data_IF_835617611878
#
_entry.id   IF_835617611878
#
_cell.length_a   1.000
_cell.length_b   1.000
_cell.length_c   1.000
_cell.angle_alpha   90.00
_cell.angle_beta   90.00
_cell.angle_gamma   90.00
#
_symmetry.space_group_name_H-M   'P 1'
#
loop_
_entity.id
_entity.type
_entity.pdbx_description
1 polymer ?
#
# COMPACT_ATOMS: atom_id res chain seq x y z
N UNK A 1 0.32 -7.96 -20.50
CA UNK A 1 -0.68 -8.79 -19.31
C UNK A 1 -1.80 -8.17 -19.44
N UNK A 2 -2.81 -9.10 -19.36
CA UNK A 2 -4.26 -9.09 -18.53
C UNK A 2 -4.48 -10.02 -17.70
N UNK A 3 -4.80 -8.80 -16.16
CA UNK A 3 -5.57 -9.42 -14.89
C UNK A 3 -6.90 -9.32 -14.62
N UNK A 4 -7.60 -10.07 -14.48
CA UNK A 4 -9.18 -9.89 -14.19
C UNK A 4 -9.69 -11.54 -13.17
N UNK A 5 -10.07 -11.40 -12.19
CA UNK A 5 -10.55 -12.70 -11.58
C UNK A 5 -11.83 -13.06 -12.22
N UNK A 6 -12.29 -12.17 -12.36
CA UNK A 6 -13.88 -12.18 -12.64
C UNK A 6 -14.19 -12.28 -14.49
N UNK A 7 -12.72 -12.02 -15.25
CA UNK A 7 -12.69 -12.17 -16.78
C UNK A 7 -13.24 -11.38 -17.30
N UNK A 8 -14.14 -10.30 -16.75
CA UNK A 8 -15.33 -9.58 -17.73
C UNK A 8 -15.25 -8.32 -16.81
N UNK A 9 -14.56 -7.91 -16.14
CA UNK A 9 -14.28 -6.27 -15.54
C UNK A 9 -14.75 -5.64 -16.66
N UNK A 10 -15.51 -4.33 -16.89
CA UNK A 10 -15.32 -3.90 -18.16
C UNK A 10 -14.22 -2.99 -17.99
N UNK A 11 -13.97 -2.10 -17.02
CA UNK A 11 -12.23 -1.15 -17.10
C UNK A 11 -11.59 -2.07 -17.29
N UNK A 12 -11.45 -3.16 -17.00
CA UNK A 12 -10.28 -4.00 -17.40
C UNK A 12 -10.14 -4.29 -18.78
N UNK A 13 -11.27 -4.88 -19.44
CA UNK A 13 -11.31 -5.76 -20.42
C UNK A 13 -11.37 -4.32 -21.70
N UNK A 14 -12.46 -2.84 -21.43
CA UNK A 14 -11.90 -1.74 -22.10
C UNK A 14 -10.49 -1.53 -22.82
N UNK A 15 -9.64 -1.24 -21.18
CA UNK A 15 -8.51 -0.49 -21.44
C UNK A 15 -7.85 -1.69 -22.17
N UNK A 16 -7.95 -3.40 -22.31
CA UNK A 16 -7.34 -4.12 -22.85
C UNK A 16 -7.85 -4.41 -24.03
N UNK A 17 -9.12 -3.91 -25.00
CA UNK A 17 -9.18 -4.06 -26.12
C UNK A 17 -8.24 -3.30 -26.97
N UNK A 18 -8.92 -1.83 -26.14
CA UNK A 18 -7.76 -0.35 -26.59
C UNK A 18 -6.16 -0.69 -26.79
N UNK A 19 -6.02 -1.36 -25.64
CA UNK A 19 -4.32 -1.63 -26.04
C UNK A 19 -4.13 -2.77 -26.66
N UNK A 20 -4.65 -3.81 -26.88
CA UNK A 20 -4.23 -4.87 -27.42
C UNK A 20 -4.52 -4.57 -29.71
N UNK A 21 -5.62 -4.06 -29.54
CA UNK A 21 -6.06 -3.25 -30.77
C UNK A 21 -4.85 -2.63 -31.38
N UNK A 22 -4.30 -1.19 -30.79
CA UNK A 22 -2.78 -0.66 -31.21
C UNK A 22 -1.87 -1.43 -31.09
N UNK A 23 -1.55 -2.50 -30.55
CA UNK A 23 -0.25 -3.33 -30.61
C UNK A 23 -0.74 -4.15 -31.56
N UNK A 24 -1.84 -4.44 -31.94
CA UNK A 24 -1.89 -5.34 -33.17
C UNK A 24 -1.50 -4.79 -34.60
N UNK A 25 -1.68 -3.13 -34.57
CA UNK A 25 -1.90 -1.85 -35.69
C UNK A 25 -0.11 -1.84 -35.71
N UNK A 26 0.57 -2.10 -34.82
CA UNK A 26 1.94 -1.90 -34.87
C UNK A 26 2.57 -2.53 -35.61
N UNK A 27 3.35 -2.07 -36.62
CA UNK A 27 4.63 -2.84 -37.65
C UNK A 27 5.27 -2.98 -36.98
N UNK A 28 6.24 -4.37 -37.08
CA UNK A 28 7.28 -4.82 -36.28
C UNK A 28 7.10 -5.18 -34.81
N UNK A 29 6.18 -5.04 -34.23
CA UNK A 29 5.80 -5.77 -32.72
C UNK A 29 5.10 -7.13 -32.96
N UNK A 30 5.77 -7.80 -32.18
CA UNK A 30 5.88 -9.04 -31.67
C UNK A 30 4.91 -8.88 -30.55
N UNK A 31 3.24 -9.60 -30.23
CA UNK A 31 2.66 -9.14 -29.29
C UNK A 31 2.75 -10.70 -28.80
N UNK A 32 2.93 -10.87 -27.25
CA UNK A 32 3.08 -11.66 -26.77
C UNK A 32 1.58 -11.59 -25.38
N UNK A 33 0.61 -12.37 -25.19
CA UNK A 33 -0.49 -12.09 -24.33
C UNK A 33 -0.44 -13.06 -22.90
N UNK A 34 -0.24 -12.45 -21.93
CA UNK A 34 -0.43 -13.27 -21.02
C UNK A 34 -1.65 -13.08 -19.73
N UNK A 35 -2.85 -13.44 -19.61
CA UNK A 35 -3.71 -13.86 -18.81
C UNK A 35 -3.58 -14.34 -17.28
N UNK A 36 -4.08 -13.49 -16.19
CA UNK A 36 -4.12 -13.84 -14.67
C UNK A 36 -5.24 -13.69 -14.53
N UNK A 37 -6.38 -14.99 -14.37
CA UNK A 37 -7.29 -15.20 -13.89
C UNK A 37 -8.60 -16.35 -13.31
N UNK A 38 -10.11 -16.30 -12.60
CA UNK A 38 -10.06 -17.40 -12.23
C UNK A 38 -9.21 -18.57 -13.17
N UNK A 39 -9.43 -20.33 -12.56
CA UNK A 39 -8.66 -21.47 -13.02
C UNK A 39 -10.25 -21.87 -13.01
N UNK A 40 -11.34 -21.66 -13.02
CA UNK A 40 -12.15 -22.67 -13.17
C UNK A 40 -12.81 -23.10 -14.61
N UNK A 41 -12.14 -24.42 -15.10
CA UNK A 41 -12.81 -25.00 -16.17
C UNK A 41 -14.02 -25.40 -16.62
N UNK A 42 -14.84 -25.43 -15.45
CA UNK A 42 -16.45 -26.05 -15.84
C UNK A 42 -17.11 -24.54 -15.84
N UNK A 43 -16.65 -23.70 -15.31
CA UNK A 43 -17.65 -22.08 -15.66
C UNK A 43 -16.50 -20.99 -16.03
N UNK A 44 -15.94 -21.75 -17.52
CA UNK A 44 -14.60 -20.53 -17.85
C UNK A 44 -14.93 -19.07 -17.72
N UNK A 45 -14.63 -17.85 -17.21
CA UNK A 45 -14.78 -16.49 -17.22
C UNK A 45 -14.29 -15.90 -18.77
N UNK A 46 -14.65 -15.07 -19.08
CA UNK A 46 -14.61 -14.30 -20.59
C UNK A 46 -13.27 -14.35 -21.36
N UNK A 47 -12.40 -13.91 -19.89
CA UNK A 47 -10.70 -14.08 -20.31
C UNK A 47 -9.93 -15.06 -20.34
N UNK A 48 -10.69 -16.50 -19.48
CA UNK A 48 -10.06 -17.47 -19.91
C UNK A 48 -10.94 -17.65 -20.92
N UNK A 49 -12.14 -17.74 -21.37
CA UNK A 49 -12.73 -18.55 -22.60
C UNK A 49 -11.60 -17.93 -23.88
N UNK A 50 -11.17 -16.53 -23.71
CA UNK A 50 -10.52 -16.27 -25.12
C UNK A 50 -9.28 -16.04 -24.64
N UNK A 51 -8.45 -16.27 -23.67
CA UNK A 51 -6.98 -17.21 -23.65
C UNK A 51 -7.02 -18.73 -24.30
N UNK A 52 -7.63 -19.20 -23.81
CA UNK A 52 -7.99 -20.62 -24.51
C UNK A 52 -7.97 -20.49 -25.81
N UNK A 53 -8.86 -20.10 -26.79
CA UNK A 53 -9.39 -19.45 -27.71
C UNK A 53 -8.37 -19.16 -28.65
N UNK A 54 -7.12 -18.20 -28.31
CA UNK A 54 -5.84 -17.46 -28.63
C UNK A 54 -4.86 -18.47 -28.62
N UNK A 55 -4.53 -19.50 -27.35
CA UNK A 55 -3.74 -20.04 -27.11
C UNK A 55 -2.71 -18.81 -26.06
N UNK A 56 -3.07 -18.26 -25.30
CA UNK A 56 -2.41 -17.43 -24.46
C UNK A 56 -1.87 -17.87 -23.44
N UNK A 57 -1.25 -17.51 -22.88
CA UNK A 57 -0.03 -17.73 -21.54
C UNK A 57 -0.86 -17.51 -20.33
N UNK A 58 -1.44 -18.33 -19.55
CA UNK A 58 -2.93 -18.16 -18.14
C UNK A 58 -1.62 -18.38 -16.79
N UNK A 59 -2.19 -17.75 -15.88
CA UNK A 59 -1.89 -17.91 -14.83
C UNK A 59 -3.47 -18.08 -13.84
N UNK A 60 -2.80 -18.62 -12.69
CA UNK A 60 -4.62 -18.40 -12.24
C UNK A 60 -4.47 -18.10 -10.94
N UNK A 61 -5.67 -17.43 -10.59
CA UNK A 61 -5.64 -16.31 -9.54
C UNK A 61 -5.91 -17.49 -8.73
N UNK A 62 -5.58 -17.60 -6.92
CA UNK A 62 -5.81 -18.29 -6.31
C UNK A 62 -7.22 -18.99 -5.48
N UNK A 63 -7.64 -19.80 -5.31
CA UNK A 63 -8.96 -20.22 -5.17
C UNK A 63 -9.19 -19.62 -3.25
N UNK A 64 -10.12 -18.75 -2.80
CA UNK A 64 -10.24 -18.39 -1.80
C UNK A 64 -9.84 -16.93 -1.12
N UNK A 65 -8.85 -16.69 -2.49
CA UNK A 65 -8.00 -15.38 -2.04
C UNK A 65 -8.71 -14.19 -2.96
N UNK A 66 -8.96 -13.40 -1.86
CA UNK A 66 -10.46 -11.83 -2.53
C UNK A 66 -9.19 -11.06 -3.25
N UNK A 67 -9.50 -10.05 -4.13
CA UNK A 67 -8.73 -9.34 -5.04
C UNK A 67 -8.15 -8.20 -3.72
N UNK A 68 -8.31 -7.87 -3.31
CA UNK A 68 -7.41 -7.14 -2.59
C UNK A 68 -5.96 -7.45 -1.79
N UNK A 69 -6.07 -9.17 -1.58
CA UNK A 69 -5.26 -9.61 -0.78
C UNK A 69 -4.49 -10.42 -2.18
N UNK A 70 -4.31 -10.21 -3.02
CA UNK A 70 -3.54 -11.27 -4.32
C UNK A 70 -2.48 -10.18 -4.20
N UNK A 71 -2.09 -9.74 -3.88
CA UNK A 71 -0.62 -9.00 -3.94
C UNK A 71 0.77 -10.35 -4.29
N UNK A 72 0.51 -11.04 -3.28
CA UNK A 72 1.52 -12.38 -2.84
C UNK A 72 0.94 -13.29 -3.85
N UNK A 73 0.22 -13.60 -4.75
CA UNK A 73 -0.22 -14.40 -5.78
C UNK A 73 0.41 -14.17 -7.24
N UNK A 74 -0.12 -15.00 -7.68
CA UNK A 74 0.17 -14.77 -9.54
C UNK A 74 0.01 -13.29 -9.82
N UNK A 75 -1.38 -12.74 -9.45
CA UNK A 75 -1.58 -11.21 -9.88
C UNK A 75 -0.55 -10.20 -9.44
N UNK A 76 0.24 -10.09 -8.68
CA UNK A 76 1.23 -9.64 -8.04
C UNK A 76 2.40 -10.31 -8.63
N UNK A 77 2.85 -11.10 -8.59
CA UNK A 77 4.12 -11.15 -9.22
C UNK A 77 4.30 -11.72 -10.25
N UNK A 78 3.20 -12.06 -11.18
CA UNK A 78 3.35 -12.10 -12.88
C UNK A 78 3.75 -10.59 -13.17
N UNK A 79 3.36 -9.19 -12.53
CA UNK A 79 3.50 -8.11 -13.36
C UNK A 79 5.02 -8.08 -12.80
N UNK A 80 5.14 -8.45 -11.29
CA UNK A 80 6.38 -8.20 -10.18
C UNK A 80 7.60 -8.74 -11.98
N UNK A 81 7.69 -10.16 -11.77
CA UNK A 81 8.58 -10.46 -12.94
C UNK A 81 8.50 -9.96 -14.39
N UNK A 82 7.00 -9.49 -15.24
CA UNK A 82 7.95 -8.77 -16.09
C UNK A 82 8.43 -7.45 -16.07
N UNK A 83 8.49 -6.67 -14.65
CA UNK A 83 9.05 -5.45 -14.88
C UNK A 83 10.75 -6.14 -14.39
N UNK A 84 11.00 -7.07 -14.08
CA UNK A 84 12.57 -7.65 -13.70
C UNK A 84 12.11 -7.10 -12.25
N UNK A 85 11.54 -7.15 -11.21
CA UNK A 85 11.07 -7.06 -10.13
C UNK A 85 11.91 -8.02 -8.88
N UNK A 86 12.51 -8.45 -7.99
CA UNK A 86 13.44 -9.15 -6.95
C UNK A 86 12.13 -9.69 -6.31
N UNK A 87 11.02 -10.58 -7.06
CA UNK A 87 10.31 -12.14 -6.34
C UNK A 87 10.93 -12.41 -4.98
N UNK A 88 12.12 -13.35 -5.23
CA UNK A 88 12.51 -14.12 -4.26
C UNK A 88 12.72 -13.09 -2.79
N UNK A 89 13.33 -12.04 -2.95
CA UNK A 89 13.68 -11.22 -1.75
C UNK A 89 12.28 -10.41 -1.32
N UNK A 90 11.14 -10.02 -2.07
CA UNK A 90 10.06 -9.73 -1.60
C UNK A 90 9.31 -10.86 -1.11
N UNK A 91 8.94 -11.91 -1.38
CA UNK A 91 8.33 -13.04 -0.83
C UNK A 91 9.08 -13.52 0.42
N UNK A 92 10.95 -13.12 0.78
CA UNK A 92 10.88 -13.35 1.66
C UNK A 92 10.97 -12.79 2.70
N UNK A 93 11.04 -11.03 2.73
CA UNK A 93 10.63 -10.62 3.70
C UNK A 93 9.21 -10.88 4.02
N UNK A 94 8.15 -11.12 3.30
CA UNK A 94 6.73 -11.35 3.79
C UNK A 94 6.74 -12.81 4.57
N UNK A 95 7.71 -13.84 4.64
CA UNK A 95 8.12 -14.45 5.39
C UNK A 95 8.37 -14.62 6.44
N UNK A 96 9.32 -13.82 6.39
CA UNK A 96 9.50 -13.32 7.69
C UNK A 96 8.37 -12.81 9.01
N UNK A 97 7.96 -11.67 8.06
CA UNK A 97 6.71 -10.48 8.56
C UNK A 97 5.88 -12.25 9.43
N UNK A 98 5.35 -12.91 8.21
CA UNK A 98 4.71 -14.12 8.89
C UNK A 98 5.10 -14.49 9.94
N UNK A 99 5.98 -15.13 10.04
CA UNK A 99 6.52 -16.01 11.65
C UNK A 99 6.70 -14.82 12.91
N UNK A 100 6.76 -13.48 12.37
CA UNK A 100 6.53 -12.25 13.67
C UNK A 100 4.92 -12.21 14.12
N UNK A 101 4.17 -12.75 13.09
CA UNK A 101 3.10 -12.32 13.33
C UNK A 101 1.70 -13.71 13.77
N UNK A 102 2.67 -14.39 14.00
CA UNK A 102 2.50 -16.06 14.60
C UNK A 102 2.57 -16.11 15.71
N UNK A 103 3.26 -15.10 16.68
CA UNK A 103 3.18 -14.84 17.84
C UNK A 103 2.21 -14.91 18.69
N UNK A 104 2.36 -14.99 20.05
CA UNK A 104 0.49 -15.11 21.08
C UNK A 104 0.97 -14.01 21.60
N UNK A 105 2.47 -13.61 21.82
CA UNK A 105 2.35 -12.55 22.40
C UNK A 105 2.39 -11.08 21.50
N UNK A 106 0.91 -10.27 22.05
CA UNK A 106 0.30 -9.05 22.01
C UNK A 106 1.87 -7.66 21.27
N UNK A 107 2.92 -7.58 22.43
CA UNK A 107 4.09 -7.08 21.91
C UNK A 107 5.29 -7.60 21.15
N UNK A 108 5.23 -8.60 21.00
CA UNK A 108 5.92 -9.44 19.47
C UNK A 108 5.63 -9.55 18.67
N UNK A 109 3.65 -9.77 18.50
CA UNK A 109 3.25 -9.45 16.92
C UNK A 109 2.93 -8.38 16.65
N UNK A 110 3.62 -7.47 15.44
CA UNK A 110 3.29 -6.19 15.21
C UNK A 110 1.86 -6.23 14.49
N UNK A 111 1.82 -7.18 13.90
CA UNK A 111 0.07 -6.90 13.14
C UNK A 111 -1.00 -7.27 14.14
N UNK A 112 -0.81 -7.67 15.39
CA UNK A 112 -1.73 -7.87 16.24
C UNK A 112 -1.52 -6.70 17.12
N UNK A 113 -0.81 -6.11 16.90
CA UNK A 113 -0.51 -4.64 18.20
C UNK A 113 -1.03 -3.88 16.98
N UNK A 114 -0.51 -3.19 16.03
CA UNK A 114 -1.34 -2.25 15.23
C UNK A 114 -2.43 -2.60 15.02
N UNK A 115 -3.50 -3.53 15.17
CA UNK A 115 -4.78 -3.95 15.51
C UNK A 115 -5.07 -3.54 16.24
N UNK A 116 -5.03 -3.91 17.63
CA UNK A 116 -5.37 -3.48 18.82
C UNK A 116 -5.40 -2.04 19.25
N UNK A 117 -4.08 -1.26 18.95
CA UNK A 117 -4.07 -0.33 19.43
C UNK A 117 -5.13 0.52 18.16
N UNK A 118 -5.27 0.44 16.98
CA UNK A 118 -6.01 1.00 15.92
C UNK A 118 -7.43 0.54 16.92
N UNK A 119 -8.03 -0.67 17.12
CA UNK A 119 -9.41 -1.25 17.83
C UNK A 119 -9.25 -0.02 19.02
N UNK A 120 -8.59 -0.33 19.68
CA UNK A 120 -8.74 0.74 21.18
C UNK A 120 -8.68 2.19 21.03
N UNK A 121 -8.38 2.56 19.73
CA UNK A 121 -8.70 4.03 19.73
C UNK A 121 -9.67 4.39 19.05
N UNK A 122 -10.40 3.34 17.98
CA UNK A 122 -11.87 3.62 17.60
C UNK A 122 -12.78 3.19 19.00
N UNK A 123 -12.65 2.12 19.52
CA UNK A 123 -13.64 1.77 20.72
C UNK A 123 -13.69 2.92 21.51
N UNK A 124 -12.56 3.12 22.58
CA UNK A 124 -12.52 3.85 23.17
C UNK A 124 -12.61 5.16 23.39
N UNK A 125 -12.04 5.94 22.33
CA UNK A 125 -11.19 6.91 21.95
C UNK A 125 -12.08 7.57 20.60
N UNK A 126 -13.17 6.99 19.56
CA UNK A 126 -13.94 7.46 18.71
C UNK A 126 -12.65 7.92 18.06
N UNK A 127 -11.61 7.12 17.35
CA UNK A 127 -10.72 7.68 16.57
C UNK A 127 -11.11 7.18 15.21
N UNK A 128 -12.29 7.17 14.36
CA UNK A 128 -13.06 6.77 13.62
C UNK A 128 -11.95 6.57 12.22
N UNK A 129 -10.93 7.30 12.07
CA UNK A 129 -10.23 7.94 10.74
C UNK A 129 -9.05 7.48 10.50
N UNK A 130 -8.29 6.70 10.07
CA UNK A 130 -6.94 5.99 9.79
C UNK A 130 -6.04 6.99 8.81
N UNK A 131 -5.36 7.81 8.96
CA UNK A 131 -4.85 8.61 8.00
C UNK A 131 -3.41 7.89 7.45
N UNK A 132 -3.04 6.95 6.88
CA UNK A 132 -1.89 6.65 6.28
C UNK A 132 -1.07 7.67 5.49
N UNK A 133 0.08 8.24 5.98
CA UNK A 133 1.06 9.30 5.71
C UNK A 133 2.62 8.81 5.71
N UNK A 134 2.58 8.49 4.30
CA UNK A 134 3.74 7.92 3.99
C UNK A 134 5.37 9.24 3.62
N UNK A 135 6.40 9.24 4.19
CA UNK A 135 7.05 9.84 3.87
C UNK A 135 8.09 9.80 2.74
N UNK A 136 7.52 9.63 1.40
CA UNK A 136 8.02 9.42 0.38
C UNK A 136 6.66 9.05 -0.68
N UNK A 137 7.17 9.64 -1.99
CA UNK A 137 5.91 9.15 -3.11
C UNK A 137 6.12 8.11 -3.74
N UNK A 138 6.75 7.35 -3.29
CA UNK A 138 7.18 5.62 -4.05
C UNK A 138 6.08 4.73 -2.70
N UNK A 139 5.43 5.38 -1.90
CA UNK A 139 4.81 4.49 -1.19
C UNK A 139 3.91 5.14 -1.05
N UNK A 140 3.63 6.11 -2.28
CA UNK A 140 2.14 6.78 -2.27
C UNK A 140 0.72 5.25 -2.87
N UNK A 141 1.32 4.24 -3.65
CA UNK A 141 0.40 3.48 -4.04
C UNK A 141 0.15 2.25 -3.02
N UNK A 142 1.05 2.53 -1.86
CA UNK A 142 1.03 1.63 -1.20
C UNK A 142 -0.41 2.05 0.17
N UNK A 143 -0.29 2.66 0.27
CA UNK A 143 -1.42 4.25 1.32
C UNK A 143 -2.72 3.73 0.57
N UNK A 144 -2.39 3.51 -1.08
CA UNK A 144 -3.77 3.67 -1.68
C UNK A 144 -4.13 2.21 -1.99
N UNK A 145 -3.79 1.19 -1.78
CA UNK A 145 -3.86 -0.43 -1.61
C UNK A 145 -4.47 -0.05 -0.05
N UNK A 146 -4.03 0.00 0.74
CA UNK A 146 -4.26 -0.35 2.19
C UNK A 146 -5.65 0.52 2.29
N UNK A 147 -6.09 1.44 1.32
CA UNK A 147 -7.46 1.93 1.60
C UNK A 147 -8.23 1.22 1.37
N UNK A 148 -8.18 0.44 -0.06
CA UNK A 148 -8.99 -1.02 0.06
C UNK A 148 -8.68 -1.95 0.92
N UNK A 149 -8.08 -2.09 0.83
CA UNK A 149 -7.83 -3.60 1.74
C UNK A 149 -8.93 -3.39 3.48
N UNK A 150 -8.39 -2.00 3.72
CA UNK A 150 -9.43 -1.53 5.49
C UNK A 150 -10.40 -1.51 4.88
N UNK A 151 -11.03 -0.74 3.61
CA UNK A 151 -12.59 -0.01 3.38
C UNK A 151 -13.07 -1.35 3.32
N UNK A 152 -12.59 -2.36 2.55
CA UNK A 152 -13.68 -3.37 2.37
C UNK A 152 -13.63 -4.87 2.91
N UNK A 153 -12.48 -5.13 3.87
CA UNK A 153 -12.08 -5.91 4.92
C UNK A 153 -13.32 -5.42 5.90
N UNK A 154 -13.23 -4.20 6.52
CA UNK A 154 -13.81 -3.74 7.96
C UNK A 154 -15.05 -3.23 8.01
N UNK A 155 -15.57 -2.56 6.72
CA UNK A 155 -16.33 -1.95 6.30
C UNK A 155 -17.86 -2.98 6.36
N UNK A 156 -18.86 -3.08 7.43
CA UNK A 156 -19.78 -4.46 7.69
C UNK A 156 -21.19 -3.94 8.44
N UNK A 157 -22.18 -4.20 7.56
CA UNK A 157 -23.08 -4.25 8.08
C UNK A 157 -23.82 -4.48 9.41
N UNK A 158 -23.20 -6.08 8.81
CA UNK A 158 -23.65 -7.37 10.49
C UNK A 158 -22.76 -7.61 10.64
N UNK A 159 -22.51 -8.14 12.12
CA UNK A 159 -21.59 -8.67 12.85
C UNK A 159 -21.72 -9.91 12.64
N UNK A 160 -20.95 -11.05 13.36
CA UNK A 160 -20.91 -12.56 12.97
C UNK A 160 -22.30 -13.11 13.03
N UNK A 161 -22.97 -12.69 14.50
CA UNK A 161 -24.33 -12.99 14.92
C UNK A 161 -25.33 -12.39 14.45
N UNK A 162 -24.97 -11.41 13.18
CA UNK A 162 -26.17 -10.96 12.02
C UNK A 162 -27.23 -9.61 13.07
N UNK A 163 -26.47 -9.26 13.81
CA UNK A 163 -27.07 -8.13 14.26
C UNK A 163 -26.25 -6.68 13.67
N UNK A 164 -27.07 -5.97 12.96
CA UNK A 164 -26.94 -4.43 12.41
C UNK A 164 -25.87 -3.87 13.08
N UNK A 165 -24.99 -3.23 12.82
CA UNK A 165 -23.41 -2.63 13.81
C UNK A 165 -22.84 -1.72 12.95
N UNK A 166 -22.89 -1.62 11.51
CA UNK A 166 -22.79 -0.75 10.59
C UNK A 166 -21.11 -0.37 10.65
N UNK A 167 -20.12 -1.16 10.97
CA UNK A 167 -18.96 -1.41 11.57
C UNK A 167 -17.90 -0.48 10.34
N UNK A 168 -16.83 -0.46 10.69
CA UNK A 168 -15.83 0.22 9.60
C UNK A 168 -15.22 1.39 10.13
N UNK A 169 -13.71 1.79 10.02
CA UNK A 169 -12.63 3.08 10.27
C UNK A 169 -12.84 3.21 8.85
N UNK A 170 -12.86 4.84 8.74
CA UNK A 170 -12.37 5.30 7.20
C UNK A 170 -10.74 5.50 6.81
N UNK A 171 -10.81 4.78 5.53
CA UNK A 171 -9.34 4.92 5.62
C UNK A 171 -8.72 6.54 4.96
N UNK A 172 -7.80 7.25 4.68
CA UNK A 172 -7.11 8.09 3.86
C UNK A 172 -5.99 8.28 3.63
N UNK A 173 -5.74 8.59 2.62
CA UNK A 173 -4.47 8.73 2.32
C UNK A 173 -3.61 10.51 2.46
N UNK A 174 -2.42 10.71 2.37
CA UNK A 174 -1.84 11.73 2.91
C UNK A 174 -0.40 11.06 2.41
N UNK A 175 0.07 12.04 1.40
CA UNK A 175 1.90 11.88 1.17
C UNK A 175 2.72 13.12 2.02
N UNK A 176 3.31 12.90 2.55
CA UNK A 176 4.73 14.21 3.32
C UNK A 176 5.69 14.36 2.17
N UNK A 177 5.80 15.45 2.30
CA UNK A 177 5.48 16.70 2.97
C UNK A 177 4.01 17.49 2.16
N UNK A 178 3.91 17.03 1.08
CA UNK A 178 3.10 18.15 -0.08
C UNK A 178 1.55 17.77 1.10
N UNK A 179 0.84 16.69 1.51
CA UNK A 179 -0.20 16.90 2.62
C UNK A 179 -0.20 17.56 3.82
N UNK A 180 1.30 17.34 4.51
CA UNK A 180 1.47 17.85 5.67
C UNK A 180 1.14 19.41 5.08
N UNK A 181 1.40 20.23 4.34
CA UNK A 181 0.70 21.63 4.31
C UNK A 181 -1.20 21.46 4.18
N UNK A 182 -1.16 20.76 3.61
CA UNK A 182 -2.96 20.46 2.91
C UNK A 182 -3.52 20.02 4.28
N UNK A 183 -2.85 19.36 4.61
CA UNK A 183 -4.03 18.44 5.77
C UNK A 183 -3.76 18.66 7.43
N UNK A 184 -2.62 18.95 7.80
CA UNK A 184 -2.12 19.01 8.67
C UNK A 184 -2.77 20.27 10.23
N UNK A 185 -3.30 21.27 9.52
CA UNK A 185 -4.19 22.11 10.13
C UNK A 185 -5.47 21.25 10.52
N UNK A 186 -6.28 20.58 9.89
CA UNK A 186 -7.11 19.36 10.04
C UNK A 186 -6.39 18.44 11.56
N UNK A 187 -5.40 18.05 10.66
CA UNK A 187 -5.25 17.14 12.06
C UNK A 187 -5.04 17.44 13.48
N UNK A 188 -4.18 18.59 13.80
CA UNK A 188 -4.03 19.30 14.33
C UNK A 188 -5.21 20.29 15.24
N UNK A 189 -6.17 20.57 15.08
CA UNK A 189 -6.80 21.37 15.28
C UNK A 189 -8.18 21.07 15.23
N UNK A 190 -8.89 20.06 14.32
CA UNK A 190 -9.75 19.54 14.09
C UNK A 190 -10.31 18.72 14.79
N UNK A 191 -11.39 17.94 14.65
CA UNK A 191 -11.95 16.78 15.63
C UNK A 191 -11.15 15.76 15.74
N UNK A 192 -11.13 15.48 17.26
CA UNK A 192 -9.92 14.39 17.92
C UNK A 192 -11.09 12.82 17.47
N UNK A 193 -10.57 12.51 16.09
CA UNK A 193 -11.64 11.44 15.65
C UNK A 193 -9.81 10.46 14.75
N UNK A 194 -8.90 11.05 14.60
CA UNK A 194 -7.83 10.68 13.85
C UNK A 194 -6.78 9.95 14.40
N UNK A 195 -6.19 8.93 13.99
CA UNK A 195 -4.96 8.21 13.77
C UNK A 195 -4.10 8.30 13.03
N UNK A 196 -2.86 9.02 13.06
CA UNK A 196 -2.27 9.28 11.79
C UNK A 196 -0.61 8.10 11.72
N UNK A 197 -0.65 7.50 10.73
CA UNK A 197 0.16 6.60 10.79
C UNK A 197 1.51 7.05 9.79
N UNK A 198 2.20 7.15 10.05
CA UNK A 198 3.38 7.57 9.23
C UNK A 198 4.20 5.97 8.75
N UNK A 199 4.84 6.21 7.35
CA UNK A 199 5.86 5.30 7.12
C UNK A 199 7.15 6.06 6.45
N UNK A 200 8.38 5.77 7.21
CA UNK A 200 9.50 6.51 7.01
C UNK A 200 10.60 4.95 6.24
N UNK A 201 11.59 5.88 5.49
CA UNK A 201 12.43 5.21 5.25
C UNK A 201 13.84 5.45 5.83
N UNK A 202 14.48 4.90 6.48
CA UNK A 202 15.74 4.86 7.27
C UNK A 202 16.63 5.65 6.35
N UNK A 203 16.96 4.91 5.81
CA UNK A 203 18.54 4.53 4.31
C UNK A 203 17.75 5.06 3.28
N UNK A 204 17.91 6.10 2.24
CA UNK A 204 17.53 6.18 1.15
C UNK A 204 18.52 5.73 0.55
N UNK A 205 17.94 4.87 -0.88
CA UNK A 205 18.98 4.46 -2.16
C UNK A 205 19.79 5.68 -2.66
N UNK A 206 19.08 6.62 -3.08
CA UNK A 206 19.70 7.93 -3.81
C UNK A 206 19.44 8.96 -3.22
N UNK A 207 19.76 9.69 -2.27
CA UNK A 207 19.85 10.55 -1.25
C UNK A 207 20.75 11.32 -1.74
N UNK A 208 19.62 12.99 -2.09
CA UNK A 208 20.82 14.07 -2.58
C UNK A 208 20.66 14.97 -1.53
N UNK A 209 22.73 15.26 -1.25
CA UNK A 209 22.59 16.40 -0.86
C UNK A 209 22.55 18.24 -1.13
N UNK A 210 21.59 19.01 -0.37
CA UNK A 210 21.61 20.01 -0.30
C UNK A 210 22.32 20.98 -0.92
N UNK A 211 22.87 21.51 -1.89
CA UNK A 211 23.79 22.69 -2.32
C UNK A 211 23.76 23.80 -1.67
N UNK A 212 25.22 24.66 -0.93
CA UNK A 212 25.29 25.71 -0.69
C UNK A 212 25.17 26.89 -1.69
N UNK A 213 24.15 26.95 -2.54
CA UNK A 213 23.83 28.12 -4.09
C UNK A 213 24.19 29.55 -3.26
N UNK A 214 23.65 29.86 -2.29
CA UNK A 214 23.28 31.05 -1.66
C UNK A 214 24.07 30.81 -0.34
N UNK A 215 25.10 31.18 -0.44
CA UNK A 215 25.60 31.14 1.09
C UNK A 215 25.57 32.54 1.75
N UNK A 216 24.90 34.02 0.79
CA UNK A 216 24.85 35.37 1.75
C UNK A 216 23.04 35.20 2.30
N UNK A 217 22.81 34.28 1.88
CA UNK A 217 21.34 33.71 2.64
C UNK A 217 21.42 32.74 3.67
N UNK A 218 21.16 33.37 4.85
CA UNK A 218 21.60 32.52 5.86
C UNK A 218 20.60 31.32 6.04
N UNK A 219 19.05 31.63 5.63
CA UNK A 219 18.50 30.27 5.66
C UNK A 219 18.59 29.42 5.37
N UNK A 220 19.15 29.86 4.33
CA UNK A 220 19.52 28.78 2.82
C UNK A 220 20.44 28.21 3.36
N UNK A 221 21.28 29.00 3.40
CA UNK A 221 22.96 28.33 3.75
C UNK A 221 22.83 27.29 5.54
N UNK A 222 21.71 27.73 6.61
CA UNK A 222 21.51 27.03 7.06
C UNK A 222 21.16 25.46 6.74
N UNK A 223 20.60 25.25 5.90
CA UNK A 223 19.86 23.56 5.58
C UNK A 223 20.57 23.41 4.26
N UNK A 224 22.16 23.95 3.74
CA UNK A 224 23.07 23.79 3.28
C UNK A 224 23.79 22.28 3.92
N UNK A 225 24.19 21.14 3.21
CA UNK A 225 24.62 19.85 3.40
C UNK A 225 23.83 19.14 3.72
N UNK A 226 22.73 19.55 4.65
CA UNK A 226 21.51 18.53 4.81
C UNK A 226 21.10 17.30 3.72
N UNK A 227 20.92 16.37 3.62
CA UNK A 227 20.40 15.54 2.66
C UNK A 227 19.28 15.21 2.31
N UNK A 228 18.54 14.74 0.92
CA UNK A 228 17.39 15.00 1.18
C UNK A 228 16.31 15.05 1.74
N UNK A 229 16.42 12.84 2.38
CA UNK A 229 16.53 12.07 3.37
C UNK A 229 16.31 13.14 4.72
N UNK A 230 17.22 13.26 4.89
CA UNK A 230 17.35 14.19 6.64
C UNK A 230 16.40 14.95 6.48
N UNK A 231 16.00 15.65 5.65
CA UNK A 231 15.20 17.16 5.90
C UNK A 231 13.75 16.40 5.88
N UNK A 232 13.45 15.64 5.08
CA UNK A 232 12.05 14.80 5.12
C UNK A 232 11.93 14.10 6.21
N UNK A 233 12.76 13.34 6.65
CA UNK A 233 12.70 12.59 8.18
C UNK A 233 12.50 13.83 9.49
N UNK A 234 13.20 14.95 9.33
CA UNK A 234 12.97 15.96 10.08
C UNK A 234 11.90 16.59 10.05
N UNK A 235 10.86 16.95 9.00
CA UNK A 235 10.00 17.22 7.97
C UNK A 235 8.56 16.00 9.36
N UNK A 236 9.07 14.75 8.61
CA UNK A 236 8.03 13.59 9.81
C UNK A 236 7.84 14.02 11.41
N UNK A 237 9.35 13.93 11.60
CA UNK A 237 9.22 14.17 13.11
C UNK A 237 8.63 15.30 13.75
N UNK A 238 9.23 16.40 12.91
CA UNK A 238 8.04 17.71 13.59
C UNK A 238 6.76 17.48 13.48
N UNK A 239 5.96 16.92 12.65
CA UNK A 239 4.76 16.78 12.41
C UNK A 239 4.43 15.60 13.66
N UNK A 240 5.11 14.68 13.66
CA UNK A 240 4.27 13.58 14.70
C UNK A 240 4.45 14.47 16.58
N UNK A 241 5.91 15.53 16.65
CA UNK A 241 5.70 16.06 17.78
C UNK A 241 4.90 16.74 18.16
N UNK A 242 4.58 17.72 17.11
CA UNK A 242 2.82 18.33 17.22
C UNK A 242 1.93 17.60 17.11
N UNK A 243 1.86 16.90 16.89
CA UNK A 243 0.22 15.56 17.03
C UNK A 243 0.60 15.24 18.36
N UNK A 244 1.44 14.95 19.06
CA UNK A 244 1.75 13.99 20.23
C UNK A 244 1.27 15.32 21.29
N UNK A 245 2.10 16.15 20.95
CA UNK A 245 1.75 17.55 21.79
C UNK A 245 0.42 18.38 21.85
N UNK A 246 -0.38 18.17 21.29
CA UNK A 246 -1.92 18.31 20.98
C UNK A 246 -2.46 16.99 21.39
N UNK A 247 -2.26 15.75 21.91
CA UNK A 247 -2.39 14.50 21.92
C UNK A 247 -3.61 13.50 21.23
N UNK A 248 -3.15 14.14 20.11
CA UNK A 248 -3.45 13.88 18.42
C UNK A 248 -3.15 12.00 18.25
N UNK A 249 -3.20 11.02 18.38
CA UNK A 249 -2.60 9.91 18.00
C UNK A 249 -1.89 9.89 16.96
N UNK A 250 -0.54 9.18 17.23
CA UNK A 250 -0.25 8.68 16.00
C UNK A 250 0.94 7.26 16.22
N UNK A 251 1.32 7.05 14.64
CA UNK A 251 2.05 5.58 14.75
C UNK A 251 3.17 5.83 13.51
N UNK A 252 4.44 5.11 13.85
CA UNK A 252 5.57 4.82 12.85
C UNK A 252 5.53 3.74 11.94
N UNK A 253 5.74 3.31 10.78
CA UNK A 253 6.00 2.41 10.55
C UNK A 253 7.72 2.41 10.06
N UNK A 254 8.72 2.45 10.64
CA UNK A 254 9.81 2.57 9.87
C UNK A 254 10.49 1.16 9.22
N UNK A 255 10.82 1.76 7.68
CA UNK A 255 11.14 0.43 7.08
C UNK A 255 12.97 0.88 7.07
N UNK A 256 13.73 0.04 7.33
CA UNK A 256 14.93 0.35 6.94
C UNK A 256 15.89 0.79 5.72
N UNK A 257 15.35 0.29 4.82
CA UNK A 257 15.21 0.56 3.34
C UNK A 257 14.17 -0.03 2.91
N UNK A 258 13.61 0.86 1.45
CA UNK A 258 13.36 0.93 0.89
C UNK A 258 13.84 -0.23 -0.66
N UNK A 259 13.60 -1.89 -0.24
CA UNK A 259 13.82 -2.92 -0.76
C UNK A 259 12.68 -3.86 -1.07
N UNK A 260 13.06 -4.94 -1.72
CA UNK A 260 11.51 -5.61 -2.42
C UNK A 260 11.53 -6.67 -0.77
N UNK A 261 12.64 -6.93 -0.05
CA UNK A 261 12.30 -7.51 1.20
C UNK A 261 11.59 -6.82 2.01
N UNK A 262 11.32 -5.36 2.67
CA UNK A 262 11.37 -4.86 3.65
C UNK A 262 10.08 -4.29 2.30
N UNK A 263 9.33 -4.19 1.10
CA UNK A 263 8.24 -4.03 0.71
C UNK A 263 7.02 -5.31 1.18
N UNK A 264 7.69 -6.48 1.36
CA UNK A 264 7.10 -7.36 1.56
C UNK A 264 6.99 -7.88 3.02
N UNK A 265 7.38 -7.13 3.55
CA UNK A 265 7.30 -7.55 5.28
C UNK A 265 6.14 -6.44 5.54
N UNK A 266 5.93 -5.20 4.97
CA UNK A 266 5.46 -4.04 5.62
C UNK A 266 3.81 -4.28 4.87
N UNK A 267 3.76 -4.70 3.37
CA UNK A 267 2.58 -5.26 2.94
C UNK A 267 1.89 -6.65 3.41
N UNK A 268 2.46 -7.38 4.01
CA UNK A 268 2.35 -8.80 4.95
C UNK A 268 1.55 -8.29 5.68
N UNK A 269 2.42 -7.49 6.88
CA UNK A 269 1.93 -6.73 8.36
C UNK A 269 0.73 -5.74 7.87
N UNK A 270 0.42 -5.17 6.85
CA UNK A 270 -0.96 -4.38 6.85
C UNK A 270 -1.80 -5.51 6.78
N UNK A 271 -1.08 -6.32 5.89
CA UNK A 271 -2.79 -7.48 5.34
C UNK A 271 -2.73 -7.94 6.77
N UNK A 272 -2.21 -8.56 7.48
CA UNK A 272 -2.74 -9.64 8.40
C UNK A 272 -3.28 -8.47 9.64
N UNK A 273 -3.24 -7.12 10.19
CA UNK A 273 -3.38 -6.18 11.00
C UNK A 273 -5.01 -5.68 10.27
#
# INVERSE_FOLDING_TARGET
LVISKSGGTLDTMSNFMVMYDEFMKADNVEVEVVAVTDPNEAKPTLLKKLAMDKGWKQFAVPDGVGGRFTVFTEVGLTLAACIGFDIESFLAGARDMDKACQNDDLWQNPAMLNAALKFAASEKHGRDIEVMMPYGDYLKSVSEWYIQLLAESLGKQFNKEGKEVCYGRTPVVAVGTTDMHAQTQQHQEGKLNKVVQFIRIDKWKNDLVIPNVFPEVQKLADIAGVTMGAALEVARQSNADALASNKRYSAVFALPELTPYHLGELLYLLAMS
#
